data_IF_283117425037
#
_entry.id   IF_283117425037
#
_cell.length_a   1.000
_cell.length_b   1.000
_cell.length_c   1.000
_cell.angle_alpha   90.00
_cell.angle_beta   90.00
_cell.angle_gamma   90.00
#
_symmetry.space_group_name_H-M   'P 1'
#
loop_
_entity.id
_entity.type
_entity.pdbx_description
1 polymer ?
2 polymer ?
3 water ?
#
# COMPACT_ATOMS: atom_id res chain seq x y z
N UNK A 11 -30.54 -28.25 11.01
CA UNK A 11 -31.17 -28.43 12.31
C UNK A 11 -30.59 -27.39 13.27
N UNK A 12 -30.69 -27.62 14.57
CA UNK A 12 -30.22 -26.61 15.52
C UNK A 12 -28.72 -26.40 15.38
N UNK A 13 -28.02 -27.52 15.20
CA UNK A 13 -26.57 -27.54 15.03
C UNK A 13 -26.18 -26.80 13.76
N UNK A 14 -27.00 -26.96 12.73
CA UNK A 14 -26.77 -26.35 11.44
C UNK A 14 -26.99 -24.85 11.48
N UNK A 15 -27.96 -24.41 12.29
CA UNK A 15 -28.21 -22.99 12.47
C UNK A 15 -27.07 -22.33 13.22
N UNK A 16 -26.48 -23.06 14.14
CA UNK A 16 -25.36 -22.57 14.92
C UNK A 16 -24.16 -22.38 14.00
N UNK A 17 -23.99 -23.30 13.06
CA UNK A 17 -22.91 -23.21 12.09
C UNK A 17 -23.09 -21.98 11.20
N UNK A 18 -24.30 -21.79 10.66
CA UNK A 18 -24.55 -20.66 9.78
C UNK A 18 -24.14 -19.39 10.48
N UNK A 19 -24.57 -19.25 11.73
CA UNK A 19 -24.44 -17.99 12.44
C UNK A 19 -23.00 -17.68 12.85
N UNK A 20 -22.11 -18.63 12.65
CA UNK A 20 -20.71 -18.40 12.98
C UNK A 20 -19.88 -18.18 11.73
N UNK A 21 -20.52 -17.84 10.62
CA UNK A 21 -19.81 -17.68 9.34
C UNK A 21 -19.83 -16.23 8.84
N UNK A 22 -19.85 -15.27 9.76
CA UNK A 22 -19.77 -13.87 9.38
C UNK A 22 -18.38 -13.61 8.83
N UNK A 23 -18.29 -13.07 7.61
CA UNK A 23 -16.98 -12.83 7.00
C UNK A 23 -16.08 -11.94 7.88
N UNK A 24 -14.76 -12.18 7.85
CA UNK A 24 -13.78 -11.36 8.56
C UNK A 24 -13.87 -9.90 8.12
N UNK A 25 -13.64 -8.97 9.03
CA UNK A 25 -13.54 -7.56 8.68
C UNK A 25 -12.15 -7.31 8.10
N UNK A 26 -12.09 -7.09 6.79
CA UNK A 26 -10.81 -6.92 6.12
C UNK A 26 -10.69 -5.50 5.59
N UNK A 27 -9.46 -5.00 5.51
CA UNK A 27 -9.16 -3.65 5.07
C UNK A 27 -8.09 -3.61 4.00
N UNK A 28 -8.38 -2.86 2.94
CA UNK A 28 -7.38 -2.52 1.95
C UNK A 28 -6.43 -1.51 2.56
N UNK A 29 -5.14 -1.71 2.37
CA UNK A 29 -4.18 -0.66 2.72
C UNK A 29 -3.82 0.03 1.42
N UNK A 30 -3.87 1.36 1.42
CA UNK A 30 -3.83 2.13 0.19
C UNK A 30 -2.73 3.17 0.29
N UNK A 31 -1.99 3.38 -0.80
CA UNK A 31 -1.09 4.53 -0.90
C UNK A 31 -1.78 5.58 -1.76
N UNK A 32 -1.72 6.84 -1.33
CA UNK A 32 -2.38 7.93 -2.04
C UNK A 32 -1.33 8.79 -2.76
N UNK A 33 -1.63 9.20 -3.99
CA UNK A 33 -0.69 10.02 -4.74
C UNK A 33 -0.49 11.39 -4.12
N UNK A 34 0.68 11.96 -4.37
CA UNK A 34 0.94 13.36 -4.08
C UNK A 34 2.04 13.82 -5.02
N UNK A 35 2.20 15.13 -5.16
CA UNK A 35 3.14 15.68 -6.14
C UNK A 35 4.58 15.89 -5.63
N UNK A 36 4.94 15.30 -4.49
CA UNK A 36 6.25 15.53 -3.86
C UNK A 36 7.09 14.28 -3.56
N UNK A 37 6.42 13.16 -3.30
CA UNK A 37 7.11 11.92 -2.98
C UNK A 37 7.73 11.28 -4.21
N UNK A 38 9.01 10.93 -4.12
CA UNK A 38 9.71 10.36 -5.28
C UNK A 38 9.16 9.00 -5.66
N UNK A 39 9.09 8.71 -6.96
CA UNK A 39 8.60 7.41 -7.42
C UNK A 39 9.47 6.31 -6.81
N UNK A 40 10.77 6.52 -6.80
CA UNK A 40 11.68 5.53 -6.23
C UNK A 40 11.37 5.24 -4.76
N UNK A 41 10.88 6.23 -4.03
CA UNK A 41 10.62 6.03 -2.60
C UNK A 41 9.41 5.13 -2.42
N UNK A 42 8.43 5.29 -3.30
CA UNK A 42 7.24 4.45 -3.26
C UNK A 42 7.60 3.00 -3.61
N UNK A 43 8.53 2.82 -4.55
CA UNK A 43 8.97 1.47 -4.85
C UNK A 43 9.62 0.85 -3.61
N UNK A 44 10.47 1.63 -2.97
CA UNK A 44 11.11 1.23 -1.72
C UNK A 44 10.07 0.82 -0.68
N UNK A 45 9.03 1.63 -0.49
CA UNK A 45 7.99 1.33 0.49
C UNK A 45 7.32 -0.01 0.25
N UNK A 46 6.98 -0.26 -1.00
CA UNK A 46 6.29 -1.48 -1.39
C UNK A 46 7.17 -2.71 -1.22
N UNK A 47 8.46 -2.56 -1.48
CA UNK A 47 9.40 -3.66 -1.24
C UNK A 47 9.64 -3.93 0.25
N UNK A 48 9.83 -2.86 1.02
CA UNK A 48 10.20 -2.97 2.44
C UNK A 48 9.05 -3.46 3.32
N UNK A 49 7.85 -2.95 3.09
CA UNK A 49 6.74 -3.22 4.02
C UNK A 49 5.69 -4.18 3.48
N UNK A 50 5.75 -4.51 2.20
CA UNK A 50 4.73 -5.37 1.62
C UNK A 50 5.31 -6.55 0.84
N UNK A 51 6.63 -6.67 0.85
CA UNK A 51 7.32 -7.82 0.25
C UNK A 51 7.09 -7.96 -1.26
N UNK A 52 6.89 -6.84 -1.95
CA UNK A 52 6.74 -6.90 -3.40
C UNK A 52 8.11 -7.00 -4.07
N UNK A 53 8.20 -7.76 -5.15
CA UNK A 53 9.44 -7.79 -5.92
C UNK A 53 9.52 -6.46 -6.66
N UNK A 54 10.66 -6.14 -7.24
CA UNK A 54 10.84 -4.83 -7.85
C UNK A 54 9.88 -4.57 -9.00
N UNK A 55 9.57 -5.60 -9.77
CA UNK A 55 8.69 -5.42 -10.91
C UNK A 55 7.27 -5.07 -10.49
N UNK A 56 6.73 -5.83 -9.53
CA UNK A 56 5.38 -5.59 -9.02
C UNK A 56 5.29 -4.24 -8.30
N UNK A 57 6.33 -3.89 -7.55
CA UNK A 57 6.39 -2.61 -6.84
C UNK A 57 6.33 -1.46 -7.83
N UNK A 58 7.06 -1.60 -8.94
CA UNK A 58 7.09 -0.56 -9.94
C UNK A 58 5.72 -0.33 -10.58
N UNK A 59 4.99 -1.41 -10.87
CA UNK A 59 3.64 -1.29 -11.45
C UNK A 59 2.66 -0.63 -10.48
N UNK A 60 2.74 -1.00 -9.21
CA UNK A 60 1.81 -0.44 -8.23
C UNK A 60 2.12 1.03 -8.06
N UNK A 61 3.41 1.36 -8.10
CA UNK A 61 3.85 2.75 -7.94
C UNK A 61 3.29 3.55 -9.08
N UNK A 62 3.37 3.01 -10.29
CA UNK A 62 2.79 3.68 -11.46
C UNK A 62 1.28 3.85 -11.35
N UNK A 63 0.61 2.87 -10.74
CA UNK A 63 -0.81 2.98 -10.46
C UNK A 63 -1.08 4.15 -9.50
N UNK A 64 -0.29 4.25 -8.44
CA UNK A 64 -0.42 5.40 -7.53
C UNK A 64 -0.34 6.72 -8.30
N UNK A 65 0.66 6.84 -9.18
CA UNK A 65 0.94 8.09 -9.86
C UNK A 65 -0.15 8.42 -10.87
N UNK A 66 -0.55 7.42 -11.66
CA UNK A 66 -1.47 7.66 -12.80
C UNK A 66 -2.95 7.51 -12.44
N UNK A 67 -3.25 6.64 -11.48
CA UNK A 67 -4.64 6.41 -11.09
C UNK A 67 -5.08 7.22 -9.88
N UNK A 68 -4.13 7.70 -9.07
CA UNK A 68 -4.46 8.54 -7.94
C UNK A 68 -4.17 7.88 -6.60
N UNK A 69 -4.24 6.54 -6.61
CA UNK A 69 -4.05 5.72 -5.42
C UNK A 69 -3.87 4.28 -5.89
N UNK A 70 -3.30 3.44 -5.03
CA UNK A 70 -3.32 2.00 -5.30
C UNK A 70 -3.44 1.17 -4.03
N UNK A 71 -4.05 0.00 -4.16
CA UNK A 71 -4.18 -0.92 -3.04
C UNK A 71 -2.92 -1.77 -2.92
N UNK A 72 -2.31 -1.76 -1.75
CA UNK A 72 -1.07 -2.51 -1.48
C UNK A 72 -1.33 -3.96 -1.11
N UNK A 73 -2.52 -4.23 -0.58
CA UNK A 73 -2.90 -5.57 -0.20
C UNK A 73 -4.11 -5.46 0.70
N UNK A 74 -4.60 -6.59 1.21
CA UNK A 74 -5.82 -6.60 2.04
C UNK A 74 -5.53 -7.41 3.30
N UNK A 75 -5.88 -6.86 4.46
CA UNK A 75 -5.36 -7.38 5.72
C UNK A 75 -6.45 -7.33 6.77
N UNK A 76 -6.26 -8.06 7.87
CA UNK A 76 -7.14 -7.92 9.02
C UNK A 76 -7.05 -6.48 9.49
N UNK A 77 -8.05 -6.00 10.21
CA UNK A 77 -7.99 -4.63 10.69
C UNK A 77 -6.74 -4.35 11.53
N UNK A 78 -6.37 -5.30 12.37
CA UNK A 78 -5.25 -5.11 13.28
C UNK A 78 -3.95 -4.96 12.49
N UNK A 79 -3.76 -5.85 11.53
CA UNK A 79 -2.55 -5.81 10.72
C UNK A 79 -2.54 -4.60 9.80
N UNK A 80 -3.69 -4.24 9.26
CA UNK A 80 -3.79 -3.07 8.39
C UNK A 80 -3.37 -1.78 9.12
N UNK A 81 -3.84 -1.59 10.35
CA UNK A 81 -3.50 -0.41 11.13
C UNK A 81 -2.00 -0.36 11.40
N UNK A 82 -1.39 -1.54 11.54
CA UNK A 82 0.04 -1.66 11.77
C UNK A 82 0.84 -1.30 10.51
N UNK A 83 0.33 -1.67 9.34
CA UNK A 83 1.01 -1.31 8.08
C UNK A 83 0.93 0.20 7.84
N UNK A 84 -0.23 0.78 8.14
CA UNK A 84 -0.43 2.19 7.90
C UNK A 84 0.51 2.95 8.80
N UNK A 85 0.55 2.58 10.09
CA UNK A 85 1.42 3.28 11.03
C UNK A 85 2.89 3.24 10.55
N UNK A 86 3.37 2.06 10.19
CA UNK A 86 4.76 1.88 9.75
C UNK A 86 5.11 2.65 8.48
N UNK A 87 4.26 2.55 7.46
CA UNK A 87 4.53 3.22 6.20
C UNK A 87 4.57 4.74 6.36
N UNK A 88 3.57 5.30 7.03
CA UNK A 88 3.60 6.74 7.31
C UNK A 88 4.83 7.18 8.11
N UNK A 89 5.24 6.40 9.10
CA UNK A 89 6.41 6.75 9.89
C UNK A 89 7.66 6.78 9.02
N UNK A 90 7.82 5.73 8.22
CA UNK A 90 8.91 5.67 7.28
C UNK A 90 8.86 6.88 6.32
N UNK A 91 7.68 7.21 5.80
CA UNK A 91 7.56 8.38 4.91
C UNK A 91 7.96 9.68 5.63
N UNK A 92 7.43 9.94 6.83
CA UNK A 92 7.78 11.19 7.51
C UNK A 92 9.23 11.30 7.88
N UNK A 93 9.85 10.20 8.30
CA UNK A 93 11.22 10.29 8.74
C UNK A 93 12.14 10.59 7.55
N UNK A 94 11.64 10.33 6.34
CA UNK A 94 12.34 10.66 5.09
C UNK A 94 11.83 11.97 4.50
N UNK A 95 11.01 12.67 5.28
CA UNK A 95 10.50 13.98 4.93
C UNK A 95 9.71 14.02 3.62
N UNK A 96 8.91 12.97 3.39
CA UNK A 96 7.92 12.93 2.33
C UNK A 96 6.49 12.99 2.91
N UNK A 97 5.52 13.51 2.13
CA UNK A 97 4.11 13.61 2.55
C UNK A 97 3.29 12.35 2.25
N UNK A 98 3.92 11.34 1.67
CA UNK A 98 3.21 10.14 1.26
C UNK A 98 2.25 9.66 2.33
N UNK A 99 1.00 9.49 1.95
CA UNK A 99 -0.02 9.05 2.88
C UNK A 99 -0.48 7.63 2.57
N UNK A 100 -0.36 6.79 3.58
CA UNK A 100 -0.88 5.45 3.56
C UNK A 100 -2.10 5.42 4.45
N UNK A 101 -3.19 4.83 3.96
CA UNK A 101 -4.45 4.84 4.69
C UNK A 101 -5.15 3.51 4.48
N UNK A 102 -6.37 3.40 4.99
CA UNK A 102 -7.16 2.17 4.96
C UNK A 102 -8.56 2.43 4.41
N UNK A 103 -9.13 1.41 3.77
CA UNK A 103 -10.58 1.36 3.63
C UNK A 103 -11.04 -0.07 3.73
N UNK A 104 -12.22 -0.26 4.30
CA UNK A 104 -12.78 -1.59 4.48
C UNK A 104 -12.99 -2.23 3.11
N UNK A 105 -12.59 -3.49 2.98
CA UNK A 105 -12.82 -4.22 1.74
C UNK A 105 -14.28 -4.64 1.69
N UNK B 1 3.35 11.51 -8.19
CA UNK B 1 4.68 11.25 -7.59
C UNK B 1 5.71 11.97 -8.45
N UNK B 2 6.95 12.03 -7.98
CA UNK B 2 8.01 12.75 -8.69
C UNK B 2 8.95 11.77 -9.39
N UNK B 3 9.09 11.93 -10.70
CA UNK B 3 9.94 11.03 -11.47
C UNK B 3 11.40 11.41 -11.31
N UNK B 4 12.28 10.42 -11.25
CA UNK B 4 13.70 10.67 -11.07
C UNK B 4 14.32 11.26 -12.34
N UNK B 5 15.44 11.95 -12.16
CA UNK B 5 16.18 12.50 -13.28
C UNK B 5 16.68 11.35 -14.13
N UNK B 6 16.48 11.46 -15.44
CA UNK B 6 17.05 10.49 -16.36
C UNK B 6 18.56 10.68 -16.39
N UNK B 7 19.27 9.58 -16.60
CA UNK B 7 20.73 9.60 -16.60
C UNK B 7 21.24 9.47 -18.03
N UNK B 8 21.83 10.54 -18.55
CA UNK B 8 22.17 10.62 -19.97
C UNK B 8 23.22 9.62 -20.41
N UNK B 9 22.89 8.90 -21.48
CA UNK B 9 23.80 7.91 -22.04
C UNK B 9 24.92 8.55 -22.86
N UNK B 10 24.62 9.65 -23.54
CA UNK B 10 25.51 10.18 -24.57
C UNK B 10 26.34 11.35 -24.07
N UNK B 11 27.66 11.25 -24.25
CA UNK B 11 28.58 12.34 -23.92
C UNK B 11 29.36 12.65 -25.19
#
# INVERSE_FOLDING_TARGET
GKTNDWLDFDQLAEEKVRDALKPPSMYKVILVNDDYTPMEFVIDVLQKFFSYDVERATQLMLAVHYQGKAICGVFTAEVAETKVAMVNKYARENEHPLLCTLEKA
LVKSKATNLLY
#
